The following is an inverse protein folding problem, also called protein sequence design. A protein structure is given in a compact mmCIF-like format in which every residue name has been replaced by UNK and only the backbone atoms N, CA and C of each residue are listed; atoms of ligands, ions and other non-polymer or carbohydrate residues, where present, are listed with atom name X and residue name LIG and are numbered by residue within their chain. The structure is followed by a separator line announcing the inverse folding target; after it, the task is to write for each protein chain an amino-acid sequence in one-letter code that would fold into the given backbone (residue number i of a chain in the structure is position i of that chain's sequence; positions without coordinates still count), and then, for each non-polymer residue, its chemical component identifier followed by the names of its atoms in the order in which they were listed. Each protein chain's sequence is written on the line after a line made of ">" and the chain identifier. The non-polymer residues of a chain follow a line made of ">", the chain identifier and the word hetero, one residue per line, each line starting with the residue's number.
data_IF_666587136530
#
_entry.id   IF_666587136530
#
_cell.length_a   1.000
_cell.length_b   1.000
_cell.length_c   1.000
_cell.angle_alpha   90.00
_cell.angle_beta   90.00
_cell.angle_gamma   90.00
#
_symmetry.space_group_name_H-M   'P 1'
#
loop_
_entity.id
_entity.type
_entity.pdbx_description
1 polymer ?
#
# COMPACT_ATOMS: atom_id res chain seq x y z
N UNK A 1 15.24 -9.13 -59.11
CA UNK A 1 15.98 -9.01 -58.13
C UNK A 1 14.47 -8.65 -56.90
N UNK A 2 14.16 -9.87 -56.86
CA UNK A 2 12.68 -9.49 -56.08
C UNK A 2 13.42 -9.64 -54.61
N UNK A 3 13.30 -8.83 -53.80
CA UNK A 3 13.26 -9.13 -52.33
C UNK A 3 12.14 -9.53 -51.80
N UNK A 4 12.63 -10.88 -51.68
CA UNK A 4 11.46 -11.87 -50.87
C UNK A 4 10.62 -11.21 -49.94
N UNK A 5 9.20 -11.15 -50.32
CA UNK A 5 8.65 -10.95 -49.76
C UNK A 5 8.16 -10.77 -47.73
N UNK A 6 9.02 -11.95 -47.49
CA UNK A 6 9.31 -12.61 -46.41
C UNK A 6 10.10 -11.08 -45.48
N UNK A 7 11.24 -10.84 -46.67
CA UNK A 7 12.39 -9.83 -46.01
C UNK A 7 11.52 -8.27 -45.54
N UNK A 8 10.32 -8.26 -46.53
CA UNK A 8 9.83 -6.51 -46.32
C UNK A 8 8.65 -7.02 -45.22
N UNK A 9 8.26 -7.84 -44.71
CA UNK A 9 7.40 -8.26 -43.73
C UNK A 9 8.12 -8.62 -42.59
N UNK A 10 9.28 -8.87 -42.61
CA UNK A 10 10.69 -8.61 -41.11
C UNK A 10 10.43 -7.05 -40.61
N UNK A 11 10.77 -6.41 -42.23
CA UNK A 11 11.11 -5.40 -42.07
C UNK A 11 10.26 -3.96 -41.28
N UNK A 12 8.57 -4.52 -42.01
CA UNK A 12 7.42 -3.97 -41.33
C UNK A 12 7.05 -4.04 -40.25
N UNK A 13 7.61 -5.24 -39.38
CA UNK A 13 7.28 -5.61 -38.05
C UNK A 13 7.93 -5.12 -37.60
N UNK A 14 9.70 -5.06 -37.73
CA UNK A 14 10.18 -4.22 -36.54
C UNK A 14 10.20 -2.94 -36.84
N UNK A 15 9.86 -2.37 -38.09
CA UNK A 15 9.03 -0.58 -37.78
C UNK A 15 8.24 -0.48 -37.14
N UNK A 16 7.29 -1.20 -37.31
CA UNK A 16 5.65 -1.74 -36.15
C UNK A 16 6.32 -1.55 -34.96
N UNK A 17 7.38 -2.43 -34.32
CA UNK A 17 7.61 -2.64 -32.94
C UNK A 17 8.33 -1.15 -32.21
N UNK A 18 8.83 -0.83 -33.75
CA UNK A 18 9.62 0.28 -33.19
C UNK A 18 8.66 1.76 -32.74
N UNK A 19 7.95 1.51 -33.83
CA UNK A 19 6.80 2.86 -33.58
C UNK A 19 6.16 2.74 -32.06
N UNK A 20 5.78 1.63 -31.81
CA UNK A 20 5.07 1.03 -30.58
C UNK A 20 6.23 1.34 -29.43
N UNK A 21 7.06 0.75 -29.50
CA UNK A 21 8.39 1.02 -27.93
C UNK A 21 8.17 2.40 -27.86
N UNK A 22 8.07 3.45 -28.73
CA UNK A 22 7.69 4.67 -28.61
C UNK A 22 6.82 5.43 -27.76
N UNK A 23 5.82 4.35 -28.16
CA UNK A 23 4.63 5.14 -27.05
C UNK A 23 4.39 4.66 -25.24
N UNK A 24 4.37 5.84 -24.83
CA UNK A 24 3.87 6.08 -23.49
C UNK A 24 2.90 5.37 -23.45
N UNK A 25 2.49 3.89 -23.06
CA UNK A 25 1.05 3.10 -22.70
C UNK A 25 1.06 3.56 -21.20
N UNK A 26 1.61 3.59 -20.55
CA UNK A 26 1.09 4.12 -19.41
C UNK A 26 0.58 5.31 -19.34
N UNK A 27 1.02 6.35 -19.84
CA UNK A 27 0.05 7.82 -19.75
C UNK A 27 -1.32 7.87 -20.80
N UNK A 28 -1.58 6.96 -21.26
CA UNK A 28 -2.33 6.34 -22.04
C UNK A 28 -3.52 6.02 -21.12
N UNK A 29 -2.83 4.65 -19.92
CA UNK A 29 -3.94 3.91 -19.32
C UNK A 29 -4.18 4.70 -18.19
N UNK A 30 -3.22 5.48 -17.35
CA UNK A 30 -3.40 6.42 -16.20
C UNK A 30 -4.21 7.71 -16.97
N UNK A 31 -4.54 8.42 -18.11
CA UNK A 31 -5.23 9.35 -19.02
C UNK A 31 -6.82 8.29 -18.74
N UNK A 32 -6.85 7.60 -19.39
CA UNK A 32 -8.80 6.88 -19.49
C UNK A 32 -8.78 6.52 -17.65
N UNK A 33 -8.30 5.70 -16.79
CA UNK A 33 -7.98 5.76 -16.16
C UNK A 33 -8.93 6.69 -14.63
N UNK A 34 -8.29 8.10 -15.13
CA UNK A 34 -8.80 9.29 -14.43
C UNK A 34 -10.20 9.37 -15.24
N UNK A 35 -10.09 9.24 -16.18
CA UNK A 35 -11.15 10.07 -16.86
C UNK A 35 -12.70 9.08 -16.59
N UNK A 36 -12.37 7.44 -16.56
CA UNK A 36 -13.04 6.73 -15.83
C UNK A 36 -13.74 7.02 -14.40
N UNK A 37 -12.59 7.20 -13.90
CA UNK A 37 -13.29 7.77 -12.19
C UNK A 37 -13.65 8.71 -12.29
N UNK A 38 -13.43 9.48 -13.08
CA UNK A 38 -14.24 11.07 -12.90
C UNK A 38 -15.86 10.35 -13.66
N UNK A 39 -16.84 10.17 -14.37
CA UNK A 39 -17.28 9.24 -14.72
C UNK A 39 -18.40 8.80 -13.60
N UNK A 40 -17.36 7.79 -12.80
CA UNK A 40 -17.97 7.38 -11.46
C UNK A 40 -18.09 7.79 -10.26
N UNK A 41 -17.50 9.13 -10.47
CA UNK A 41 -17.44 9.99 -9.38
C UNK A 41 -18.75 10.74 -10.16
N UNK A 42 -19.01 11.23 -11.13
CA UNK A 42 -20.10 11.91 -11.76
C UNK A 42 -21.74 10.89 -11.32
N UNK A 43 -22.20 9.69 -11.19
CA UNK A 43 -22.28 8.91 -11.17
C UNK A 43 -22.79 8.17 -10.01
N UNK A 44 -22.08 8.78 -8.55
CA UNK A 44 -22.16 8.33 -7.33
C UNK A 44 -21.97 6.81 -7.43
N UNK A 45 -21.35 6.04 -7.80
CA UNK A 45 -20.59 4.63 -7.86
C UNK A 45 -19.32 4.59 -7.25
N UNK A 46 -19.42 4.59 -5.99
CA UNK A 46 -17.84 4.60 -5.09
C UNK A 46 -17.44 3.32 -4.97
N UNK A 47 -18.02 2.02 -5.20
CA UNK A 47 -16.96 1.09 -5.28
C UNK A 47 -16.21 0.76 -6.59
N UNK A 48 -17.30 1.27 -7.61
CA UNK A 48 -16.43 0.97 -9.33
C UNK A 48 -15.13 2.27 -8.79
N UNK A 49 -15.66 3.65 -8.44
CA UNK A 49 -14.42 4.48 -8.53
C UNK A 49 -13.04 3.81 -7.66
N UNK A 50 -13.54 3.60 -6.23
CA UNK A 50 -12.11 2.81 -5.61
C UNK A 50 -11.29 1.58 -5.97
N UNK A 51 -12.52 0.82 -7.16
CA UNK A 51 -11.93 -0.31 -7.68
C UNK A 51 -10.68 0.55 -9.27
N UNK A 52 -11.16 1.45 -9.75
CA UNK A 52 -10.36 1.58 -10.66
C UNK A 52 -9.48 2.70 -10.40
N UNK A 53 -9.48 3.54 -8.91
CA UNK A 53 -8.47 4.19 -7.97
C UNK A 53 -7.40 2.93 -8.03
N UNK A 54 -7.68 1.57 -7.82
CA UNK A 54 -6.60 0.21 -7.38
C UNK A 54 -6.25 0.24 -8.86
N UNK A 55 -6.61 0.04 -9.73
CA UNK A 55 -6.28 -0.43 -11.33
C UNK A 55 -5.00 1.16 -11.30
N UNK A 56 -5.44 2.46 -11.22
CA UNK A 56 -4.56 3.27 -11.71
C UNK A 56 -3.41 3.63 -10.82
N UNK A 57 -3.75 3.26 -9.60
CA UNK A 57 -2.37 3.03 -8.22
C UNK A 57 -1.29 2.31 -8.77
N UNK A 58 -1.89 0.99 -9.66
CA UNK A 58 -1.05 -0.02 -10.54
C UNK A 58 -0.18 0.71 -11.30
N UNK A 59 -0.89 1.03 -11.92
CA UNK A 59 -0.23 2.32 -13.48
C UNK A 59 0.78 2.82 -12.86
N UNK A 60 0.36 3.67 -11.87
CA UNK A 60 1.68 4.38 -11.32
C UNK A 60 2.88 4.13 -10.90
N UNK A 61 3.16 2.90 -9.70
CA UNK A 61 3.82 1.43 -9.79
C UNK A 61 4.34 1.23 -10.73
N UNK A 62 3.78 1.21 -11.86
CA UNK A 62 4.22 0.39 -13.07
C UNK A 62 5.34 1.40 -13.93
N UNK A 63 4.65 2.78 -13.72
CA UNK A 63 5.22 4.04 -14.38
C UNK A 63 6.02 4.69 -12.99
N UNK A 64 6.87 3.92 -12.33
CA UNK A 64 7.39 4.44 -11.22
C UNK A 64 7.67 5.95 -10.47
N UNK A 65 6.34 6.35 -10.56
CA UNK A 65 5.63 7.26 -9.58
C UNK A 65 5.12 6.66 -8.42
N UNK A 66 5.64 6.15 -7.40
CA UNK A 66 5.22 5.68 -6.10
C UNK A 66 4.75 6.45 -5.55
N UNK A 67 4.88 8.01 -5.03
CA UNK A 67 4.51 8.77 -4.43
C UNK A 67 2.99 8.81 -4.52
N UNK A 68 2.77 9.09 -5.79
CA UNK A 68 1.61 9.56 -6.24
C UNK A 68 0.59 8.30 -5.79
N UNK A 69 1.17 6.92 -6.49
CA UNK A 69 0.59 5.47 -6.50
C UNK A 69 0.22 5.49 -5.07
N UNK A 70 0.67 5.38 -3.92
CA UNK A 70 1.05 5.81 -2.21
C UNK A 70 -0.32 6.36 -1.94
N UNK A 71 -0.36 7.21 -2.22
CA UNK A 71 -1.98 8.54 -2.12
C UNK A 71 -2.37 7.61 -2.32
N UNK A 72 -3.25 7.11 -3.82
CA UNK A 72 -4.30 6.41 -4.15
C UNK A 72 -4.53 5.15 -3.27
N UNK A 73 -3.51 4.33 -2.76
CA UNK A 73 -3.55 3.54 -2.13
C UNK A 73 -3.74 3.69 -0.33
N UNK A 74 -3.57 4.57 -0.12
CA UNK A 74 -3.68 5.04 1.27
C UNK A 74 -5.07 5.53 1.08
N UNK A 75 -5.75 6.19 0.45
CA UNK A 75 -7.04 6.33 0.46
C UNK A 75 -8.21 5.16 -0.12
N UNK A 76 -7.87 4.05 -0.59
CA UNK A 76 -8.34 2.92 -1.14
C UNK A 76 -8.53 1.89 0.49
N UNK A 77 -7.52 1.63 0.76
CA UNK A 77 -7.37 1.20 2.13
C UNK A 77 -8.07 1.58 3.11
N UNK A 78 -8.00 3.02 3.36
CA UNK A 78 -8.81 3.76 4.02
C UNK A 78 -10.61 3.56 4.19
N UNK A 79 -11.01 3.57 2.53
CA UNK A 79 -12.16 3.51 2.51
C UNK A 79 -12.32 1.98 3.10
N UNK A 80 -12.23 1.40 2.20
CA UNK A 80 -12.38 -0.75 2.19
C UNK A 80 -12.09 -0.68 3.73
N UNK A 81 -11.16 0.22 4.68
CA UNK A 81 -11.18 -0.20 6.29
C UNK A 81 -12.25 0.18 6.86
N UNK A 82 -12.92 1.17 6.79
CA UNK A 82 -13.84 1.41 7.04
C UNK A 82 -15.17 0.91 6.76
N UNK A 83 -15.58 0.69 5.56
CA UNK A 83 -16.53 -0.04 5.48
C UNK A 83 -16.33 -1.66 5.98
N UNK A 84 -15.15 -1.86 6.50
CA UNK A 84 -14.95 -3.39 7.00
C UNK A 84 -14.66 -4.50 5.77
N UNK A 85 -14.61 -4.45 4.12
CA UNK A 85 -14.52 -5.11 3.30
C UNK A 85 -12.81 -5.86 3.60
N UNK A 86 -12.76 -6.77 4.51
CA UNK A 86 -11.67 -7.35 4.96
C UNK A 86 -11.06 -8.13 3.95
N UNK A 87 -11.98 -8.88 2.74
CA UNK A 87 -11.21 -9.78 1.95
C UNK A 87 -10.42 -8.98 0.77
N UNK A 88 -11.10 -7.56 0.45
CA UNK A 88 -10.82 -6.88 -0.42
C UNK A 88 -9.63 -6.07 0.21
N UNK A 89 -9.87 -5.91 1.61
CA UNK A 89 -8.55 -5.51 1.83
C UNK A 89 -7.29 -6.32 2.14
N UNK A 90 -7.37 -7.57 2.46
CA UNK A 90 -6.68 -8.47 2.22
C UNK A 90 -5.62 -8.57 1.08
N UNK A 91 -6.16 -8.22 -0.02
CA UNK A 91 -5.75 -8.54 -1.48
C UNK A 91 -5.03 -7.21 -1.86
N UNK A 92 -4.86 -5.74 -1.29
CA UNK A 92 -4.51 -4.55 -1.65
C UNK A 92 -3.46 -4.57 -0.35
N UNK A 93 -3.24 -4.78 0.63
CA UNK A 93 -2.27 -4.66 1.72
C UNK A 93 -0.81 -4.67 1.01
N UNK A 94 -0.86 -6.04 0.37
CA UNK A 94 0.87 -6.66 0.18
C UNK A 94 1.13 -5.68 -1.00
N UNK A 95 0.22 -5.21 -1.77
CA UNK A 95 0.82 -4.40 -2.96
C UNK A 95 1.16 -2.53 -2.48
N UNK A 96 -0.03 -2.46 -1.54
CA UNK A 96 0.46 -1.15 -1.11
C UNK A 96 1.45 -1.11 -0.04
N UNK A 97 2.03 -2.47 0.14
CA UNK A 97 3.27 -2.40 1.39
C UNK A 97 4.52 -2.46 0.52
N UNK A 98 4.58 -3.01 -0.43
CA UNK A 98 5.39 -3.11 -1.62
C UNK A 98 5.53 -1.45 -2.17
N UNK A 99 4.36 -0.63 -2.34
CA UNK A 99 4.71 0.78 -3.15
C UNK A 99 5.24 1.58 -1.72
N UNK A 100 4.61 1.07 -0.81
CA UNK A 100 5.32 2.16 0.74
C UNK A 100 6.88 1.60 0.22
N UNK A 101 7.34 0.43 0.33
CA UNK A 101 8.64 0.79 0.58
C UNK A 101 9.37 1.24 -1.01
N UNK A 102 8.89 1.10 -2.19
CA UNK A 102 8.96 1.65 -2.87
C UNK A 102 9.47 3.43 -2.99
N UNK A 103 9.00 4.03 -2.54
CA UNK A 103 8.36 5.05 -1.97
C UNK A 103 9.34 5.89 -1.21
N UNK A 104 9.91 4.75 0.16
CA UNK A 104 10.96 5.09 1.11
C UNK A 104 9.63 6.25 1.98
N UNK A 105 8.47 5.51 2.14
CA UNK A 105 7.44 6.06 3.10
C UNK A 105 7.63 5.42 4.19
N UNK A 106 8.53 5.52 5.34
CA UNK A 106 8.63 5.11 6.73
C UNK A 106 7.24 4.84 7.48
N UNK A 107 6.02 5.93 7.73
CA UNK A 107 5.43 6.07 8.14
C UNK A 107 4.43 4.85 7.69
N UNK A 108 3.80 4.73 6.57
CA UNK A 108 3.10 4.22 5.28
C UNK A 108 3.53 2.75 5.67
N UNK A 109 4.64 2.65 5.57
CA UNK A 109 5.09 1.31 5.59
C UNK A 109 4.89 0.02 6.58
N UNK A 110 5.17 0.83 8.19
CA UNK A 110 5.11 0.64 8.96
C UNK A 110 3.26 0.53 9.51
N UNK A 111 2.49 1.41 9.02
CA UNK A 111 0.76 1.28 9.05
C UNK A 111 0.39 0.60 7.73
N UNK A 112 0.66 0.01 7.01
CA UNK A 112 0.55 -1.50 6.31
C UNK A 112 1.13 -2.57 6.70
N UNK A 113 2.07 -2.72 7.55
CA UNK A 113 2.81 -3.53 7.94
C UNK A 113 1.97 -4.25 9.27
N UNK A 114 1.19 -3.32 10.34
CA UNK A 114 0.18 -3.26 11.30
C UNK A 114 -0.87 -3.87 10.97
N UNK A 115 -1.30 -3.57 9.95
CA UNK A 115 -2.88 -3.71 9.23
C UNK A 115 -2.59 -4.86 8.17
N UNK A 116 -1.60 -5.37 7.95
CA UNK A 116 -1.52 -6.79 7.51
C UNK A 116 -1.05 -8.16 8.50
N UNK A 117 -0.91 -7.44 9.70
CA UNK A 117 -0.78 -7.81 11.12
C UNK A 117 -1.73 -7.92 12.09
N UNK A 118 -3.29 -7.82 11.33
CA UNK A 118 -4.66 -7.26 12.30
C UNK A 118 -4.79 -9.02 11.91
N UNK A 119 -5.66 -9.43 13.03
CA UNK A 119 -6.79 -10.69 13.59
C UNK A 119 -7.70 -10.74 12.24
N UNK A 120 -8.58 -9.67 11.60
CA UNK A 120 -9.36 -9.65 10.93
C UNK A 120 -8.72 -9.92 9.22
N UNK A 121 -7.41 -9.61 9.29
CA UNK A 121 -7.12 -9.85 7.66
C UNK A 121 -6.09 -11.29 7.07
N UNK A 122 -7.24 -12.24 6.74
CA UNK A 122 -6.71 -13.52 6.73
C UNK A 122 -5.90 -13.67 5.40
N UNK A 123 -4.52 -13.55 5.52
CA UNK A 123 -3.16 -13.57 4.81
C UNK A 123 -2.15 -14.74 5.47
N UNK A 124 -2.03 -15.63 4.32
CA UNK A 124 -1.04 -16.74 4.78
C UNK A 124 -0.04 -16.24 6.14
N UNK A 125 0.02 -17.59 6.87
CA UNK A 125 1.15 -16.93 8.42
C UNK A 125 2.34 -16.74 7.98
N UNK A 126 2.54 -17.46 6.43
CA UNK A 126 4.09 -16.57 5.96
C UNK A 126 4.43 -15.72 5.44
N UNK A 127 3.41 -14.99 5.10
CA UNK A 127 3.29 -13.21 5.12
C UNK A 127 3.58 -12.99 6.31
N UNK A 128 2.46 -12.91 7.01
CA UNK A 128 2.57 -12.32 8.58
C UNK A 128 3.57 -12.22 9.30
N UNK A 129 3.90 -13.77 9.35
CA UNK A 129 5.72 -13.71 9.83
C UNK A 129 6.62 -13.03 9.51
N UNK A 130 6.70 -13.23 8.26
CA UNK A 130 7.66 -12.25 7.30
C UNK A 130 7.50 -10.50 7.34
N UNK A 131 6.25 -10.45 7.64
CA UNK A 131 5.65 -8.68 7.50
C UNK A 131 6.11 -8.45 9.03
N UNK A 132 6.23 -9.09 10.07
CA UNK A 132 6.14 -9.04 11.30
C UNK A 132 7.64 -9.13 11.76
N UNK A 133 8.81 -10.14 11.01
CA UNK A 133 10.37 -10.12 11.32
C UNK A 133 11.15 -9.12 10.77
N UNK A 134 10.07 -8.57 9.16
CA UNK A 134 10.50 -7.39 9.06
C UNK A 134 10.38 -6.01 9.83
N UNK A 135 9.37 -6.01 10.35
CA UNK A 135 9.14 -4.58 11.09
C UNK A 135 10.10 -4.98 12.55
N UNK A 136 9.83 -5.64 12.74
CA UNK A 136 10.73 -5.98 14.35
C UNK A 136 12.60 -5.41 13.84
N UNK A 137 12.83 -6.26 12.46
CA UNK A 137 14.37 -5.59 12.08
C UNK A 137 14.51 -4.23 11.70
N UNK A 138 13.29 -3.48 11.65
CA UNK A 138 13.68 -2.07 11.08
C UNK A 138 12.69 -1.79 12.44
N UNK A 139 12.63 -1.76 13.31
CA UNK A 139 11.98 -1.20 14.52
C UNK A 139 13.33 -1.31 15.89
N UNK A 140 13.45 -2.50 15.76
CA UNK A 140 14.60 -3.06 16.72
C UNK A 140 16.09 -2.69 16.27
N UNK A 141 16.36 -3.37 15.72
CA UNK A 141 17.48 -3.66 14.34
C UNK A 141 18.51 -2.51 13.84
N UNK A 142 17.14 -1.73 13.45
CA UNK A 142 17.58 -0.57 12.52
C UNK A 142 17.99 -1.30 10.57
N UNK A 143 17.86 -2.80 10.35
CA UNK A 143 17.89 -3.72 9.27
C UNK A 143 16.67 -2.72 8.35
N UNK A 144 17.28 -3.14 7.03
CA UNK A 144 16.28 -2.65 5.98
C UNK A 144 15.43 -4.12 5.43
N UNK A 145 14.01 -3.46 5.17
CA UNK A 145 13.04 -4.51 5.06
C UNK A 145 13.32 -5.41 3.53
N UNK A 146 13.84 -6.71 4.45
CA UNK A 146 13.87 -7.79 2.58
C UNK A 146 12.38 -8.28 2.31
N UNK A 147 12.12 -7.35 1.25
CA UNK A 147 11.28 -7.34 -0.01
C UNK A 147 11.45 -8.30 -1.35
N UNK A 148 10.88 -9.29 -1.88
CA UNK A 148 11.12 -9.39 -3.16
C UNK A 148 10.90 -8.56 -4.22
N UNK A 149 11.25 -7.37 -4.01
CA UNK A 149 11.37 -6.68 -5.29
C UNK A 149 12.32 -5.39 -4.59
N UNK A 150 12.98 -5.92 -3.76
CA UNK A 150 14.23 -4.93 -3.34
C UNK A 150 15.16 -4.08 -4.72
N UNK A 151 15.44 -3.00 -4.51
CA UNK A 151 16.29 -2.35 -5.46
C UNK A 151 16.98 -2.24 -5.04
N UNK A 152 18.87 -2.31 -4.94
CA UNK A 152 19.66 -1.90 -4.60
C UNK A 152 19.54 -0.33 -4.44
N UNK A 153 19.30 0.68 -5.06
CA UNK A 153 19.29 2.16 -4.91
C UNK A 153 18.21 2.28 -4.00
N UNK A 154 17.11 1.46 -3.85
CA UNK A 154 16.20 2.01 -2.45
C UNK A 154 16.68 1.14 -1.27
N UNK A 155 17.35 0.12 -1.13
CA UNK A 155 18.26 -0.14 0.51
C UNK A 155 18.60 0.87 0.42
N UNK A 156 19.73 1.87 -0.31
CA UNK A 156 20.70 2.51 -0.10
C UNK A 156 19.64 3.82 0.91
N UNK A 157 18.64 4.25 0.20
CA UNK A 157 17.89 5.25 0.86
C UNK A 157 17.15 4.71 1.92
N UNK A 158 16.90 3.51 1.86
CA UNK A 158 16.60 3.10 3.39
C UNK A 158 17.07 3.17 4.30
N UNK A 159 18.38 2.94 4.36
CA UNK A 159 19.74 2.88 5.16
C UNK A 159 19.91 4.59 5.52
N UNK A 160 19.54 5.21 5.11
CA UNK A 160 19.47 6.90 5.05
C UNK A 160 18.36 7.64 5.89
N UNK A 161 17.31 6.83 6.58
CA UNK A 161 16.33 7.40 7.18
C UNK A 161 17.30 7.24 8.75
N UNK A 162 16.78 8.46 8.72
CA UNK A 162 17.06 8.42 10.66
C UNK A 162 16.54 7.34 11.72
N UNK A 163 17.67 6.65 12.38
CA UNK A 163 17.43 5.81 13.53
C UNK A 163 16.57 5.71 14.54
N UNK A 164 16.41 7.40 15.24
CA UNK A 164 15.07 7.37 16.35
C UNK A 164 14.42 8.64 15.79
N UNK A 165 12.94 7.74 15.09
CA UNK A 165 11.80 8.70 14.43
C UNK A 165 10.81 8.46 15.39
N UNK A 166 10.00 9.51 16.18
CA UNK A 166 8.85 8.71 16.85
C UNK A 166 8.07 9.49 15.87
N UNK A 167 7.16 7.96 15.24
CA UNK A 167 6.39 8.05 14.37
C UNK A 167 4.99 8.19 15.10
N UNK A 168 4.23 9.24 15.01
CA UNK A 168 2.67 9.19 15.46
C UNK A 168 1.94 7.93 14.94
N UNK A 169 1.35 7.62 15.63
CA UNK A 169 1.15 6.07 14.97
C UNK A 169 -0.67 7.12 15.77
N UNK A 170 -1.53 7.07 14.62
CA UNK A 170 -3.02 7.61 15.09
C UNK A 170 -4.19 5.72 15.42
N UNK A 171 -4.06 5.97 16.61
CA UNK A 171 -4.85 5.11 17.30
C UNK A 171 -6.33 4.49 16.75
N UNK A 172 -6.86 5.80 16.59
CA UNK A 172 -8.12 5.84 15.95
C UNK A 172 -8.07 4.95 14.73
N UNK A 173 -7.03 5.09 13.66
CA UNK A 173 -6.51 4.54 12.67
C UNK A 173 -6.24 2.81 12.80
N UNK A 174 -6.18 2.35 13.58
CA UNK A 174 -5.64 0.76 13.95
C UNK A 174 -6.54 0.08 15.07
N UNK A 175 -7.88 0.12 14.59
CA UNK A 175 -8.93 -1.04 15.66
C UNK A 175 -8.15 -1.91 15.27
N UNK A 176 -8.14 -2.87 16.41
CA UNK A 176 -8.20 -4.62 16.27
C UNK A 176 -6.50 -5.71 16.49
N UNK A 177 -5.63 -3.96 16.59
CA UNK A 177 -3.98 -4.65 16.54
C UNK A 177 -3.87 -4.98 17.81
N UNK A 178 -4.42 -4.26 19.09
CA UNK A 178 -4.13 -4.11 20.52
C UNK A 178 -5.65 -4.17 21.09
N UNK A 179 -6.25 -5.38 21.66
CA UNK A 179 -7.58 -5.07 22.35
C UNK A 179 -7.37 -4.76 24.25
N UNK A 180 -6.83 -3.43 24.21
CA UNK A 180 -6.99 -3.43 25.55
C UNK A 180 -8.62 -3.54 26.54
N UNK A 181 -8.10 -4.21 27.49
CA UNK A 181 -9.50 -3.98 28.64
C UNK A 181 -8.84 -3.59 29.60
N UNK A 182 -10.13 -2.46 29.74
CA UNK A 182 -9.62 -1.12 30.91
C UNK A 182 -11.03 -2.16 31.71
N UNK A 183 -10.52 -1.62 33.00
CA UNK A 183 -11.68 -2.05 34.05
C UNK A 183 -11.53 -0.75 35.51
N UNK A 184 -12.59 -1.01 36.02
CA UNK A 184 -12.52 0.14 37.21
C UNK A 184 -11.89 -0.48 38.30
N UNK A 185 -10.62 0.37 38.86
CA UNK A 185 -10.14 -0.13 39.91
C UNK A 185 -10.97 -0.39 41.21
N UNK A 186 -11.99 0.65 41.45
CA UNK A 186 -12.86 0.73 42.43
C UNK A 186 -14.58 0.39 41.87
N UNK A 187 -14.96 -0.38 42.93
CA UNK A 187 -16.43 -0.52 42.61
C UNK A 187 -17.64 1.12 42.58
N UNK A 188 -17.25 1.54 43.42
CA UNK A 188 -17.78 3.08 43.50
C UNK A 188 -16.56 4.32 43.76
N UNK A 189 -17.01 5.93 42.93
CA UNK A 189 -16.30 6.57 43.15
C UNK A 189 -17.10 7.64 43.52
N UNK A 190 -16.07 8.70 44.35
CA UNK A 190 -17.04 10.08 44.53
C UNK A 190 -17.47 10.57 43.44
N UNK A 191 -18.28 11.45 43.50
CA UNK A 191 -17.91 12.98 42.28
C UNK A 191 -17.24 13.92 42.40
N UNK A 192 -16.73 14.03 41.65
CA UNK A 192 -15.21 15.15 41.29
C UNK A 192 -13.54 14.58 41.59
N UNK A 193 -13.94 12.94 41.30
CA UNK A 193 -12.58 12.45 42.10
C UNK A 193 -11.52 11.92 41.04
N UNK A 194 -10.44 11.52 40.71
CA UNK A 194 -9.45 10.91 40.08
C UNK A 194 -10.18 9.59 39.49
N UNK A 195 -10.28 9.09 38.70
CA UNK A 195 -10.38 7.56 38.48
C UNK A 195 -9.49 7.39 37.81
N UNK A 196 -8.64 6.06 38.65
CA UNK A 196 -7.78 5.46 38.20
C UNK A 196 -8.37 4.17 37.51
N UNK A 197 -7.94 3.55 36.68
CA UNK A 197 -8.54 2.61 35.57
C UNK A 197 -6.89 1.65 35.39
N UNK A 198 -7.26 0.43 35.65
CA UNK A 198 -6.65 -0.21 35.23
C UNK A 198 -6.37 -0.99 33.46
N UNK A 199 -5.60 -1.79 32.80
CA UNK A 199 -5.73 -1.48 31.55
C UNK A 199 -4.73 -2.85 31.61
N UNK A 200 -5.71 -3.75 31.13
CA UNK A 200 -5.12 -4.84 30.59
C UNK A 200 -4.88 -5.27 29.23
N UNK A 201 -3.41 -5.91 28.62
CA UNK A 201 -3.34 -5.74 27.02
C UNK A 201 -3.92 -7.26 27.00
#
# INVERSE_FOLDING_TARGET
>A
MEISDAQKEREAIAALRDAESRVNHSELIISLLVQAINHFKKHSSNRMKLYLMYDLADEYVSSKNYDTALNYYNHIVQAYRTEHWWPILEAILPAALKCAYLSVNLPDWIRFSLEILNPNINLSIQVKTQTQTNLENLIIKNIVPQVESSISSIDEQWKAIPKKQTIPIDADTFKGLLECKVYFTHEAVSVDSEITLQVAL
#
